data_IF_561210794300
#
_entry.id   IF_561210794300
#
_cell.length_a   1.000
_cell.length_b   1.000
_cell.length_c   1.000
_cell.angle_alpha   90.00
_cell.angle_beta   90.00
_cell.angle_gamma   90.00
#
_symmetry.space_group_name_H-M   'P 1'
#
loop_
_entity.id
_entity.type
_entity.pdbx_description
1 polymer ?
#
# COMPACT_ATOMS: atom_id res chain seq x y z
N UNK A 1 15.25 20.41 12.90
CA UNK A 1 16.67 20.25 13.04
C UNK A 1 16.53 18.90 13.82
N UNK A 2 17.16 17.41 12.88
CA UNK A 2 17.03 16.37 13.65
C UNK A 2 18.17 15.90 14.14
N UNK A 3 18.04 15.89 15.50
CA UNK A 3 19.26 15.46 16.71
C UNK A 3 19.52 13.99 16.10
N UNK A 4 21.08 14.37 15.36
CA UNK A 4 22.04 13.45 15.68
C UNK A 4 22.66 12.78 16.87
N UNK A 5 22.88 11.59 17.14
CA UNK A 5 23.62 10.98 18.42
C UNK A 5 24.76 10.50 18.24
N UNK A 6 25.95 10.28 17.77
CA UNK A 6 26.72 9.28 17.42
C UNK A 6 27.17 8.41 18.53
N UNK A 7 26.30 7.36 17.91
CA UNK A 7 27.07 5.94 18.86
C UNK A 7 28.15 5.73 18.20
N UNK A 8 29.23 5.01 18.71
CA UNK A 8 30.25 4.47 17.94
C UNK A 8 30.20 2.77 17.87
N UNK A 9 29.88 2.32 17.25
CA UNK A 9 30.70 0.96 16.88
C UNK A 9 29.70 0.29 15.18
N UNK A 10 30.28 -0.46 14.35
CA UNK A 10 30.06 -0.60 13.19
C UNK A 10 28.41 -1.30 12.92
N UNK A 11 27.31 -1.16 13.09
CA UNK A 11 26.59 -1.28 12.02
C UNK A 11 25.42 0.03 12.57
N UNK A 12 25.00 1.05 11.86
CA UNK A 12 24.60 1.60 11.81
C UNK A 12 22.87 1.14 11.65
N UNK A 13 22.20 0.65 12.42
CA UNK A 13 20.60 0.61 13.10
C UNK A 13 20.36 1.43 12.26
N UNK A 14 19.71 2.10 11.09
CA UNK A 14 18.90 3.01 10.84
C UNK A 14 17.71 3.20 11.02
N UNK A 15 17.88 4.17 12.35
CA UNK A 15 16.99 4.98 13.21
C UNK A 15 15.76 4.72 12.31
N UNK A 16 14.60 4.48 12.55
CA UNK A 16 13.26 4.35 12.40
C UNK A 16 12.93 5.64 12.08
N UNK A 17 12.12 6.63 10.69
CA UNK A 17 11.96 8.09 11.15
C UNK A 17 10.99 8.06 11.93
N UNK A 18 10.88 9.55 12.93
CA UNK A 18 9.65 9.57 13.51
C UNK A 18 9.59 11.12 13.58
N UNK A 19 7.64 11.42 13.27
CA UNK A 19 7.59 13.05 13.06
C UNK A 19 7.75 13.59 14.25
N UNK A 20 8.12 14.88 13.84
CA UNK A 20 8.60 15.49 15.38
C UNK A 20 7.47 16.13 16.08
N UNK A 21 6.69 15.57 17.07
CA UNK A 21 5.80 15.96 17.93
C UNK A 21 5.83 17.71 17.89
N UNK A 22 4.86 18.22 17.29
CA UNK A 22 4.94 19.87 17.34
C UNK A 22 4.60 20.78 18.92
N UNK A 23 5.02 21.39 18.93
CA UNK A 23 4.66 21.99 20.40
C UNK A 23 4.39 23.48 20.55
N UNK A 24 4.08 24.28 19.13
CA UNK A 24 4.04 25.57 18.78
C UNK A 24 3.35 25.64 17.57
N UNK A 25 2.32 26.66 17.15
CA UNK A 25 1.49 26.85 15.75
C UNK A 25 2.74 26.70 15.12
N UNK A 26 3.50 27.75 14.73
CA UNK A 26 4.82 27.56 13.80
C UNK A 26 5.51 26.17 13.65
N UNK A 27 5.42 25.10 14.50
CA UNK A 27 6.08 23.81 14.58
C UNK A 27 5.04 23.00 13.73
N UNK A 28 3.94 23.22 13.76
CA UNK A 28 2.59 22.54 13.02
C UNK A 28 3.28 22.49 11.73
N UNK A 29 3.75 23.55 10.76
CA UNK A 29 4.05 24.00 9.30
C UNK A 29 3.26 24.68 8.71
N UNK A 30 2.26 24.75 9.54
CA UNK A 30 1.25 26.01 8.70
C UNK A 30 0.47 26.98 9.30
N UNK A 31 0.03 27.88 8.82
CA UNK A 31 -0.74 29.29 9.00
C UNK A 31 -1.12 28.95 9.80
N UNK A 32 -1.48 29.92 11.00
CA UNK A 32 -2.64 30.24 12.43
C UNK A 32 -4.19 30.04 12.17
N UNK A 33 -4.43 31.04 10.92
CA UNK A 33 -5.62 31.34 9.76
C UNK A 33 -6.26 30.16 9.23
N UNK A 34 -5.45 29.10 8.62
CA UNK A 34 -5.45 27.62 8.26
C UNK A 34 -5.88 26.65 9.79
N UNK A 35 -5.73 26.64 10.90
CA UNK A 35 -5.86 26.68 12.16
C UNK A 35 -7.22 26.83 12.73
N UNK A 36 -7.49 28.22 12.58
CA UNK A 36 -8.32 28.63 12.45
C UNK A 36 -9.83 28.32 12.37
N UNK A 37 -9.33 27.89 10.16
CA UNK A 37 -10.32 27.79 9.62
C UNK A 37 -10.87 26.53 9.75
N UNK A 38 -9.99 25.32 10.28
CA UNK A 38 -10.29 23.96 10.33
C UNK A 38 -10.79 23.69 12.02
N UNK A 39 -10.17 24.64 12.90
CA UNK A 39 -10.93 24.38 14.42
C UNK A 39 -12.17 24.73 14.19
N UNK A 40 -12.78 26.00 13.24
CA UNK A 40 -14.41 26.61 13.51
C UNK A 40 -15.00 25.73 12.44
N UNK A 41 -14.30 25.05 11.74
CA UNK A 41 -15.12 23.87 11.04
C UNK A 41 -15.69 22.96 11.79
N UNK A 42 -15.10 22.45 12.59
CA UNK A 42 -14.66 21.24 13.51
C UNK A 42 -16.14 21.41 14.27
N UNK A 43 -15.85 22.27 15.04
CA UNK A 43 -17.05 22.77 16.11
C UNK A 43 -18.60 23.46 15.25
N UNK A 44 -18.68 23.87 14.20
CA UNK A 44 -19.38 23.90 13.49
C UNK A 44 -20.19 22.42 12.73
N UNK A 45 -19.52 21.64 12.34
CA UNK A 45 -19.92 20.04 11.98
C UNK A 45 -20.83 19.58 13.09
N UNK A 46 -20.42 19.67 14.70
CA UNK A 46 -20.69 19.20 15.73
C UNK A 46 -21.96 20.08 16.71
N UNK A 47 -21.84 21.50 16.27
CA UNK A 47 -22.32 22.49 16.64
C UNK A 47 -22.01 22.48 17.82
N UNK A 48 -21.06 21.99 18.89
CA UNK A 48 -20.56 22.18 20.16
C UNK A 48 -19.38 20.80 20.35
N UNK A 49 -18.46 21.42 20.95
CA UNK A 49 -17.25 20.59 21.32
C UNK A 49 -16.06 20.76 22.04
N UNK A 50 -15.78 20.03 23.03
CA UNK A 50 -15.05 20.07 24.24
C UNK A 50 -13.57 20.51 23.52
N UNK A 51 -12.62 20.92 24.02
CA UNK A 51 -11.41 21.74 23.43
C UNK A 51 -10.64 19.99 23.21
N UNK A 52 -10.49 19.56 24.44
CA UNK A 52 -9.97 17.82 24.05
C UNK A 52 -10.71 17.19 22.85
N UNK A 53 -11.54 17.07 22.77
CA UNK A 53 -12.16 16.47 21.81
C UNK A 53 -11.84 17.26 20.15
N UNK A 54 -11.86 18.72 19.95
CA UNK A 54 -11.23 19.01 18.78
C UNK A 54 -9.73 18.87 18.72
N UNK A 55 -9.44 18.47 19.88
CA UNK A 55 -7.72 18.05 19.26
C UNK A 55 -7.93 16.89 19.26
N UNK A 56 -8.60 15.89 19.53
CA UNK A 56 -8.44 14.68 19.03
C UNK A 56 -8.84 14.40 18.01
N UNK A 57 -9.90 15.06 17.08
CA UNK A 57 -10.14 14.61 15.92
C UNK A 57 -9.18 15.69 14.98
N UNK A 58 -8.84 16.66 15.74
CA UNK A 58 -7.88 17.08 14.90
C UNK A 58 -6.44 16.97 14.61
N UNK A 59 -6.14 15.54 15.23
CA UNK A 59 -4.80 15.54 15.83
C UNK A 59 -3.69 16.23 16.27
N UNK A 60 -4.44 17.48 16.75
CA UNK A 60 -3.10 18.58 16.95
C UNK A 60 -3.31 18.64 18.56
N UNK A 61 -1.91 18.96 19.25
CA UNK A 61 -1.37 18.80 20.50
C UNK A 61 -2.67 20.20 21.22
N UNK A 62 -3.21 19.53 22.37
CA UNK A 62 -4.53 20.53 22.80
C UNK A 62 -3.83 22.03 23.03
N UNK A 63 -2.41 22.36 24.05
CA UNK A 63 -2.11 23.25 23.76
C UNK A 63 -2.31 24.63 22.51
N UNK A 64 -2.00 23.82 21.55
CA UNK A 64 -2.06 24.69 19.92
C UNK A 64 -3.45 24.83 19.68
N UNK A 65 -4.24 24.09 20.38
CA UNK A 65 -5.75 23.96 20.32
C UNK A 65 -6.56 25.20 21.29
N UNK A 66 -5.89 25.39 22.34
CA UNK A 66 -6.02 26.32 23.16
C UNK A 66 -6.13 27.52 22.74
N UNK A 67 -5.03 27.69 22.05
CA UNK A 67 -4.24 28.96 21.43
C UNK A 67 -5.24 29.18 20.62
N UNK A 68 -5.64 28.59 19.47
CA UNK A 68 -6.59 28.63 18.43
C UNK A 68 -8.00 29.49 18.97
N UNK A 69 -8.60 28.49 19.89
CA UNK A 69 -10.12 28.98 20.43
C UNK A 69 -9.66 30.26 21.13
N UNK A 70 -8.64 30.69 21.88
CA UNK A 70 -8.57 31.73 22.55
C UNK A 70 -9.07 33.09 21.34
N UNK A 71 -8.26 32.42 20.23
CA UNK A 71 -8.03 33.70 18.71
C UNK A 71 -9.27 33.92 18.45
N UNK A 72 -10.57 32.64 18.15
CA UNK A 72 -11.32 32.68 17.90
C UNK A 72 -12.65 33.61 18.83
N UNK A 73 -12.35 33.25 20.22
CA UNK A 73 -12.83 33.79 21.13
C UNK A 73 -12.75 35.34 20.91
N UNK A 74 -11.52 35.73 20.87
CA UNK A 74 -11.32 36.96 20.59
C UNK A 74 -12.32 38.13 19.31
N UNK A 75 -12.40 37.27 18.16
CA UNK A 75 -12.88 37.23 17.34
C UNK A 75 -14.36 37.04 17.29
N UNK A 76 -14.85 36.70 18.19
CA UNK A 76 -16.46 36.56 18.65
C UNK A 76 -16.99 35.33 17.79
N UNK A 77 -16.29 34.73 17.62
CA UNK A 77 -16.67 33.30 16.14
C UNK A 77 -17.11 32.23 17.27
N UNK A 78 -16.79 32.16 18.51
CA UNK A 78 -17.28 31.33 19.61
C UNK A 78 -17.48 31.75 20.55
N UNK A 79 -18.06 30.80 21.54
CA UNK A 79 -18.71 31.59 22.69
C UNK A 79 -18.57 29.89 23.80
N UNK A 80 -18.20 30.13 24.89
CA UNK A 80 -18.04 29.40 25.82
C UNK A 80 -19.30 28.69 26.41
N UNK A 81 -19.80 27.45 26.46
CA UNK A 81 -20.89 27.22 27.18
C UNK A 81 -20.91 26.53 28.63
N UNK A 82 -20.76 26.54 29.40
CA UNK A 82 -20.45 25.85 31.01
C UNK A 82 -18.84 25.32 31.10
N UNK A 83 -18.82 25.35 32.29
CA UNK A 83 -17.51 24.59 32.83
C UNK A 83 -17.82 23.03 32.74
N UNK A 84 -17.21 22.18 31.39
CA UNK A 84 -17.30 20.85 32.12
C UNK A 84 -16.50 20.51 33.23
N UNK A 85 -16.58 20.70 34.48
CA UNK A 85 -15.58 20.37 35.38
C UNK A 85 -13.97 20.74 35.09
N UNK A 86 -13.12 20.20 35.57
CA UNK A 86 -11.52 20.60 36.19
C UNK A 86 -11.42 21.01 34.25
N UNK A 87 -10.97 22.35 34.16
CA UNK A 87 -10.48 23.38 33.01
C UNK A 87 -10.99 22.53 31.73
N UNK A 88 -11.75 22.05 31.24
CA UNK A 88 -12.28 21.88 29.77
C UNK A 88 -13.43 22.41 29.56
N UNK A 89 -13.74 23.58 28.43
CA UNK A 89 -14.71 24.40 28.16
C UNK A 89 -15.48 23.75 27.08
N UNK A 90 -16.62 23.77 27.12
CA UNK A 90 -17.65 23.53 25.93
C UNK A 90 -17.82 24.73 25.00
N UNK A 91 -17.19 24.78 23.66
CA UNK A 91 -17.21 26.26 22.48
C UNK A 91 -18.46 25.70 21.78
N UNK A 92 -19.38 26.79 21.44
CA UNK A 92 -20.54 26.68 20.20
C UNK A 92 -20.18 27.98 19.40
N UNK A 93 -20.53 27.46 18.44
CA UNK A 93 -20.41 28.90 16.97
C UNK A 93 -21.08 30.02 17.52
N UNK A 94 -20.67 31.02 17.44
CA UNK A 94 -21.75 32.32 17.56
C UNK A 94 -22.27 32.59 16.12
N UNK A 95 -23.62 33.44 15.99
CA UNK A 95 -24.16 33.09 14.12
C UNK A 95 -23.02 33.93 13.64
N UNK A 96 -21.87 35.09 13.81
CA UNK A 96 -21.10 35.77 13.18
C UNK A 96 -19.87 34.08 12.84
N UNK A 97 -19.65 33.22 14.42
CA UNK A 97 -19.51 32.06 13.86
C UNK A 97 -19.47 31.06 12.54
N UNK A 98 -20.99 30.95 12.43
CA UNK A 98 -21.41 30.21 11.54
C UNK A 98 -21.31 30.27 10.16
N UNK A 99 -21.92 31.65 9.88
CA UNK A 99 -21.52 32.24 8.50
C UNK A 99 -20.46 32.32 8.39
N UNK A 100 -19.16 32.64 9.29
CA UNK A 100 -17.48 32.16 8.48
C UNK A 100 -17.76 31.07 8.34
N UNK A 101 -18.53 30.05 9.34
CA UNK A 101 -17.65 28.80 8.67
C UNK A 101 -18.19 28.07 7.37
N UNK A 102 -19.23 28.56 7.19
CA UNK A 102 -19.62 28.32 5.67
C UNK A 102 -18.82 29.03 4.77
N UNK A 103 -18.49 30.03 4.88
CA UNK A 103 -17.92 30.56 4.13
C UNK A 103 -16.11 30.03 3.97
N UNK A 104 -15.67 29.56 4.71
CA UNK A 104 -14.54 28.88 4.49
C UNK A 104 -14.98 26.79 4.21
N UNK A 105 -16.18 26.20 4.26
CA UNK A 105 -16.58 25.32 3.75
C UNK A 105 -16.49 25.63 2.46
N UNK A 106 -17.39 26.79 1.73
CA UNK A 106 -17.47 27.16 0.40
C UNK A 106 -15.88 27.02 -0.37
N UNK A 107 -14.96 27.06 0.59
CA UNK A 107 -13.36 27.17 -0.11
C UNK A 107 -12.86 25.87 -0.08
N UNK A 108 -13.28 24.41 1.13
CA UNK A 108 -13.02 23.55 1.04
C UNK A 108 -13.94 22.49 2.07
N UNK A 109 -14.36 21.63 2.44
CA UNK A 109 -15.01 20.77 3.04
C UNK A 109 -14.51 19.96 4.22
N UNK A 110 -12.50 20.28 4.16
CA UNK A 110 -12.14 19.71 4.70
C UNK A 110 -12.41 19.50 6.10
N UNK A 111 -12.49 18.33 7.03
CA UNK A 111 -12.57 18.41 8.53
C UNK A 111 -12.16 17.37 9.10
N UNK A 112 -11.07 16.91 10.05
CA UNK A 112 -10.46 15.89 10.35
C UNK A 112 -8.95 16.06 11.02
N UNK A 113 -8.28 14.74 10.71
CA UNK A 113 -6.59 15.14 11.38
C UNK A 113 -5.69 16.47 10.68
N UNK A 114 -5.35 17.97 11.12
CA UNK A 114 -4.85 18.61 10.66
C UNK A 114 -3.75 18.18 9.85
N UNK A 115 -3.91 18.80 8.62
CA UNK A 115 -2.99 18.36 7.22
C UNK A 115 -1.73 19.09 7.55
N UNK A 116 -0.51 17.89 6.97
CA UNK A 116 0.43 18.35 7.39
C UNK A 116 1.72 19.10 6.09
N UNK A 117 2.38 19.95 5.92
CA UNK A 117 2.52 20.86 4.67
C UNK A 117 3.36 19.67 3.64
N UNK A 118 3.09 19.82 2.59
CA UNK A 118 3.94 19.27 1.40
C UNK A 118 5.01 18.89 1.48
N UNK A 119 5.92 19.80 1.88
CA UNK A 119 7.50 19.80 1.89
C UNK A 119 7.73 18.50 2.96
N UNK A 120 7.66 18.57 4.28
CA UNK A 120 7.69 17.91 5.11
C UNK A 120 7.29 16.29 4.74
N UNK A 121 6.09 15.72 3.70
CA UNK A 121 5.56 14.94 3.66
C UNK A 121 6.76 14.35 2.66
N UNK A 122 7.06 15.37 1.64
CA UNK A 122 8.32 14.93 0.32
C UNK A 122 9.81 14.28 1.52
N UNK A 123 9.87 15.18 2.42
CA UNK A 123 11.11 14.67 3.46
C UNK A 123 11.18 13.78 4.10
N UNK A 124 9.70 13.27 4.40
CA UNK A 124 9.96 11.82 5.35
C UNK A 124 9.70 10.83 4.20
N UNK A 125 9.36 10.93 2.62
CA UNK A 125 9.64 9.85 2.14
C UNK A 125 10.90 9.34 1.72
N UNK A 126 11.95 10.48 1.44
CA UNK A 126 13.43 10.68 1.67
C UNK A 126 14.06 9.74 2.16
N UNK A 127 13.38 10.11 3.74
CA UNK A 127 13.64 9.22 4.80
C UNK A 127 13.71 7.76 5.26
N UNK A 128 12.50 7.42 4.49
CA UNK A 128 11.94 6.21 4.83
C UNK A 128 12.04 5.11 3.54
N UNK A 129 13.06 5.79 2.55
CA UNK A 129 13.21 4.99 1.31
C UNK A 129 13.80 3.46 1.68
N UNK A 130 12.54 2.37 0.53
CA UNK A 130 13.18 1.38 0.55
C UNK A 130 14.78 1.04 0.02
N UNK A 131 15.37 2.02 -0.54
CA UNK A 131 16.59 1.62 -1.06
C UNK A 131 17.62 1.99 -0.26
N UNK A 132 17.65 2.20 0.77
CA UNK A 132 18.37 2.07 2.35
C UNK A 132 18.31 0.68 3.18
N UNK A 133 17.06 -0.01 2.23
CA UNK A 133 17.25 -1.73 3.04
C UNK A 133 17.61 -2.58 1.98
N UNK A 134 18.38 -3.40 2.85
CA UNK A 134 19.27 -4.35 2.72
C UNK A 134 18.55 -5.69 2.70
N UNK A 135 17.52 -6.03 2.26
CA UNK A 135 16.81 -7.60 1.76
C UNK A 135 18.25 -8.77 1.75
N UNK A 136 18.56 -9.62 2.68
CA UNK A 136 19.14 -10.94 2.35
C UNK A 136 18.38 -12.40 1.59
N UNK A 137 18.88 -13.04 1.36
CA UNK A 137 18.25 -14.64 1.11
C UNK A 137 17.03 -15.09 2.18
N UNK A 138 17.64 -14.78 3.83
CA UNK A 138 16.88 -14.99 4.67
C UNK A 138 15.76 -14.42 4.98
N UNK A 139 15.81 -12.75 5.05
CA UNK A 139 14.31 -12.36 4.63
C UNK A 139 13.77 -12.39 4.14
N UNK A 140 13.80 -13.19 2.15
CA UNK A 140 13.13 -13.09 1.50
C UNK A 140 12.02 -14.88 1.90
N UNK A 141 12.70 -15.90 2.07
CA UNK A 141 12.54 -17.31 2.94
C UNK A 141 11.56 -17.03 3.67
N UNK A 142 11.39 -15.90 4.88
CA UNK A 142 10.83 -15.61 5.85
C UNK A 142 9.53 -14.51 5.63
N UNK A 143 9.89 -14.16 4.08
CA UNK A 143 8.43 -13.23 3.53
C UNK A 143 7.99 -14.12 2.86
N UNK A 144 8.02 -15.35 2.17
CA UNK A 144 7.76 -16.29 1.63
C UNK A 144 7.45 -17.29 1.90
N UNK A 145 7.22 -17.71 3.35
CA UNK A 145 7.19 -18.79 4.38
C UNK A 145 6.18 -19.27 3.68
N UNK A 146 4.66 -18.65 3.27
CA UNK A 146 3.47 -18.94 3.03
C UNK A 146 3.12 -19.97 1.98
N UNK A 147 3.93 -19.63 0.87
CA UNK A 147 4.21 -19.88 -0.54
C UNK A 147 5.40 -20.27 -0.94
N UNK A 148 5.23 -21.70 -2.07
CA UNK A 148 6.64 -21.91 -2.10
C UNK A 148 7.54 -21.17 -3.79
N UNK A 149 8.32 -20.49 -3.11
CA UNK A 149 9.41 -19.82 -4.29
C UNK A 149 10.44 -20.77 -4.47
N UNK A 150 10.93 -21.76 -5.03
CA UNK A 150 12.11 -22.26 -5.86
C UNK A 150 13.51 -21.36 -5.61
N UNK A 151 14.71 -21.99 -4.93
CA UNK A 151 15.76 -20.69 -4.59
C UNK A 151 16.40 -20.22 -5.93
N UNK A 152 15.93 -20.73 -7.05
CA UNK A 152 16.23 -19.81 -8.29
C UNK A 152 15.76 -18.57 -8.60
N UNK A 153 14.50 -18.27 -8.00
CA UNK A 153 13.27 -17.10 -8.17
C UNK A 153 13.84 -16.28 -7.26
N UNK A 154 14.30 -16.80 -5.91
CA UNK A 154 14.64 -16.12 -4.88
C UNK A 154 16.05 -15.54 -5.06
N UNK A 155 16.44 -15.98 -5.64
CA UNK A 155 18.48 -16.21 -5.95
C UNK A 155 17.97 -15.06 -7.75
N UNK A 156 16.67 -14.58 -7.90
CA UNK A 156 16.80 -14.00 -9.00
C UNK A 156 15.71 -12.57 -8.95
N UNK A 157 14.78 -12.56 -7.86
CA UNK A 157 14.32 -11.42 -7.02
C UNK A 157 15.11 -10.88 -5.96
N UNK A 158 15.91 -11.22 -5.25
CA UNK A 158 16.64 -10.64 -4.28
C UNK A 158 17.61 -9.44 -5.01
N UNK A 159 18.47 -9.68 -5.97
CA UNK A 159 19.13 -8.18 -6.37
C UNK A 159 18.17 -7.29 -6.77
N UNK A 160 16.61 -7.74 -7.49
CA UNK A 160 16.21 -6.91 -7.93
C UNK A 160 15.38 -6.17 -6.67
N UNK A 161 15.25 -6.05 -5.52
CA UNK A 161 14.85 -5.57 -4.91
C UNK A 161 15.46 -5.02 -3.89
N UNK A 162 16.62 -5.57 -3.97
CA UNK A 162 17.99 -4.71 -3.11
C UNK A 162 18.48 -2.90 -4.13
N UNK A 163 17.93 -3.52 -5.83
CA UNK A 163 18.38 -2.29 -6.41
C UNK A 163 17.37 -1.29 -6.30
N UNK A 164 16.52 -1.43 -5.77
CA UNK A 164 14.94 -0.69 -5.72
C UNK A 164 14.38 -0.29 -7.47
N UNK A 165 15.02 -0.64 -8.33
CA UNK A 165 14.64 -0.79 -9.58
C UNK A 165 13.49 -1.20 -9.57
N UNK A 166 12.47 -1.04 -10.95
CA UNK A 166 11.35 -1.91 -11.40
C UNK A 166 12.10 -3.18 -12.09
N UNK A 167 10.81 -4.07 -11.95
CA UNK A 167 11.20 -5.57 -12.59
C UNK A 167 9.87 -6.15 -13.21
N UNK A 168 10.00 -6.71 -14.19
CA UNK A 168 8.99 -7.88 -14.81
C UNK A 168 9.34 -9.25 -13.89
N UNK A 169 7.83 -9.45 -13.17
CA UNK A 169 7.56 -10.97 -13.04
C UNK A 169 6.84 -11.32 -14.63
N UNK A 170 7.71 -11.81 -15.21
CA UNK A 170 6.63 -12.69 -16.44
C UNK A 170 7.00 -14.36 -16.52
N UNK A 171 6.21 -14.82 -17.29
CA UNK A 171 5.63 -16.22 -17.49
C UNK A 171 4.52 -16.53 -17.71
N UNK A 172 4.22 -17.99 -17.63
CA UNK A 172 2.84 -19.01 -17.97
C UNK A 172 1.91 -18.10 -16.68
N UNK A 173 0.52 -18.23 -17.53
CA UNK A 173 -0.57 -18.08 -16.07
C UNK A 173 -0.47 -19.38 -14.85
N UNK A 174 -0.63 -19.16 -13.96
CA UNK A 174 -0.59 -20.16 -12.65
C UNK A 174 0.28 -20.44 -11.72
N UNK A 175 1.62 -20.12 -11.80
CA UNK A 175 2.74 -19.98 -11.37
C UNK A 175 2.91 -19.11 -10.08
N UNK A 176 2.59 -18.54 -9.70
CA UNK A 176 2.06 -17.84 -8.61
C UNK A 176 3.05 -15.91 -8.84
N UNK A 177 2.62 -15.77 -9.85
CA UNK A 177 3.63 -14.30 -9.93
C UNK A 177 3.29 -13.14 -9.42
N UNK A 178 1.76 -13.01 -9.07
CA UNK A 178 1.21 -11.88 -8.19
C UNK A 178 1.81 -12.34 -6.71
N UNK A 179 1.27 -13.35 -6.20
CA UNK A 179 1.68 -14.19 -5.04
C UNK A 179 2.84 -13.30 -4.54
N UNK A 180 4.09 -13.87 -5.59
CA UNK A 180 5.34 -13.36 -5.29
C UNK A 180 5.87 -11.90 -5.05
N UNK A 181 5.04 -11.74 -5.95
CA UNK A 181 4.97 -9.30 -6.02
C UNK A 181 4.47 -9.07 -4.86
N UNK A 182 3.41 -9.53 -3.80
CA UNK A 182 2.48 -9.27 -2.78
C UNK A 182 3.54 -9.35 -1.48
N UNK A 183 4.43 -10.46 -1.41
CA UNK A 183 4.80 -10.92 -0.56
C UNK A 183 6.71 -10.07 -0.49
N UNK A 184 7.05 -9.49 -1.36
CA UNK A 184 8.40 -9.11 -1.41
C UNK A 184 8.13 -8.14 -0.48
N UNK A 185 6.84 -7.02 -0.45
CA UNK A 185 6.39 -5.88 0.53
C UNK A 185 7.09 -6.31 2.08
N UNK A 186 7.31 -8.11 2.53
CA UNK A 186 7.34 -8.18 3.74
C UNK A 186 8.35 -8.69 3.97
N UNK A 187 9.67 -8.32 2.63
CA UNK A 187 10.70 -8.49 3.25
C UNK A 187 11.48 -6.97 3.13
N UNK A 188 11.12 -6.15 3.16
CA UNK A 188 10.96 -4.65 3.13
C UNK A 188 10.62 -4.56 5.31
N UNK A 189 11.89 -4.27 5.83
CA UNK A 189 12.34 -3.88 7.44
C UNK A 189 11.46 -2.82 7.42
N UNK A 190 10.79 -2.73 8.89
CA UNK A 190 10.26 -1.47 9.97
C UNK A 190 8.91 -1.33 9.29
N UNK A 191 8.65 -0.10 10.26
CA UNK A 191 7.22 0.58 9.20
C UNK A 191 7.38 1.82 8.87
N UNK A 192 6.31 2.14 8.46
CA UNK A 192 6.75 4.22 7.75
C UNK A 192 5.36 4.72 8.67
N UNK A 193 5.82 6.36 8.31
CA UNK A 193 5.28 6.90 9.11
C UNK A 193 4.17 7.55 7.48
N UNK A 194 3.24 8.14 7.41
CA UNK A 194 2.27 9.00 6.58
C UNK A 194 1.71 9.59 6.82
N UNK A 195 1.30 10.73 6.83
CA UNK A 195 0.31 12.16 6.76
C UNK A 195 -1.55 11.40 6.52
N UNK A 196 -2.42 11.97 7.46
CA UNK A 196 -3.66 11.39 6.89
C UNK A 196 -3.73 12.23 5.44
N UNK A 197 -3.32 13.53 5.64
CA UNK A 197 -3.47 14.15 4.67
C UNK A 197 -2.26 15.70 4.24
N UNK A 198 -2.06 16.21 3.29
CA UNK A 198 -1.11 17.11 3.07
C UNK A 198 -1.83 18.64 2.48
N UNK A 199 -1.23 19.99 2.97
CA UNK A 199 -1.50 20.90 2.43
C UNK A 199 -0.39 21.22 1.60
N UNK A 200 -0.67 22.23 0.54
CA UNK A 200 -0.11 22.83 -0.70
C UNK A 200 -0.64 23.71 -1.20
N UNK A 201 -0.36 25.05 -0.79
CA UNK A 201 -0.58 26.33 -1.79
C UNK A 201 -2.38 26.03 -1.57
N UNK A 202 -2.84 25.64 -0.10
CA UNK A 202 -4.45 26.39 0.43
C UNK A 202 -5.18 25.01 -0.26
N UNK A 203 -4.46 23.91 -1.01
CA UNK A 203 -5.57 22.56 -1.41
C UNK A 203 -4.94 21.36 -0.54
N UNK A 204 -5.64 20.44 -0.11
CA UNK A 204 -5.41 19.52 0.96
C UNK A 204 -5.62 17.96 -0.49
N UNK A 205 -4.45 17.21 0.05
CA UNK A 205 -4.53 15.97 -0.53
C UNK A 205 -4.74 15.04 0.45
N UNK A 206 -5.54 13.96 0.22
CA UNK A 206 -5.37 12.65 1.26
C UNK A 206 -4.64 11.62 0.71
N UNK A 207 -3.93 11.21 1.54
CA UNK A 207 -2.79 10.46 1.73
C UNK A 207 -3.03 8.89 2.16
N UNK A 208 -3.60 9.05 3.33
CA UNK A 208 -4.01 8.08 3.81
C UNK A 208 -5.40 7.58 3.51
N UNK A 209 -5.42 6.37 3.22
CA UNK A 209 -6.72 5.11 2.74
C UNK A 209 -6.60 3.97 3.56
N UNK A 210 -7.51 3.10 4.04
CA UNK A 210 -7.77 2.38 4.82
C UNK A 210 -7.48 1.50 3.63
N UNK A 211 -7.78 1.35 2.67
CA UNK A 211 -7.72 0.42 1.67
C UNK A 211 -6.62 0.13 1.25
N UNK A 212 -5.59 0.79 1.34
CA UNK A 212 -4.31 1.34 0.73
C UNK A 212 -3.27 0.61 1.80
N UNK A 213 -3.70 1.49 3.65
CA UNK A 213 -2.61 1.55 4.32
C UNK A 213 -3.40 0.66 5.58
N UNK A 214 -2.18 -0.12 5.97
CA UNK A 214 -2.48 -1.13 7.23
C UNK A 214 -1.97 -0.37 8.38
N UNK A 215 -2.91 0.26 9.57
CA UNK A 215 -2.19 0.73 10.56
C UNK A 215 -1.28 0.02 11.53
N UNK A 216 -0.30 0.49 12.05
CA UNK A 216 0.48 -0.35 12.98
C UNK A 216 0.10 -0.08 14.28
N UNK A 217 -0.29 -0.49 15.35
CA UNK A 217 -0.33 -0.24 17.06
C UNK A 217 0.56 0.60 17.50
N UNK A 218 0.33 1.85 17.79
CA UNK A 218 1.58 2.45 18.51
C UNK A 218 1.07 2.60 19.83
N UNK A 219 0.65 1.59 20.58
CA UNK A 219 0.49 1.60 21.97
C UNK A 219 1.84 0.94 22.79
N UNK A 220 2.97 0.54 21.83
CA UNK A 220 4.30 0.34 22.68
C UNK A 220 5.20 0.92 22.14
N UNK A 221 4.60 2.17 21.48
CA UNK A 221 5.68 3.13 20.48
C UNK A 221 6.51 3.23 21.58
N UNK A 222 8.11 3.41 21.75
CA UNK A 222 8.63 4.00 22.84
C UNK A 222 8.81 5.67 22.68
N UNK A 223 8.16 6.46 21.66
CA UNK A 223 8.30 7.68 21.84
C UNK A 223 7.54 8.62 20.98
N UNK A 224 7.43 9.63 21.71
CA UNK A 224 5.78 10.67 21.20
C UNK A 224 6.01 11.23 20.10
N UNK A 225 5.06 11.46 19.17
CA UNK A 225 5.21 11.77 17.63
C UNK A 225 4.12 12.41 17.01
N UNK A 226 3.94 12.96 16.03
CA UNK A 226 3.14 13.99 15.87
C UNK A 226 2.02 12.99 15.61
N UNK A 227 0.37 12.88 16.18
CA UNK A 227 -0.68 12.11 15.54
C UNK A 227 -1.21 12.55 14.58
N UNK A 228 -1.15 13.37 13.66
CA UNK A 228 -1.08 14.00 11.97
C UNK A 228 -0.61 12.95 11.09
N UNK A 229 0.35 12.15 11.93
CA UNK A 229 0.91 10.97 11.10
C UNK A 229 0.00 9.42 11.50
N UNK A 230 0.27 8.84 10.76
CA UNK A 230 -0.09 7.14 11.13
C UNK A 230 0.80 6.46 10.69
N UNK A 231 1.51 5.51 11.28
CA UNK A 231 2.34 4.32 11.68
C UNK A 231 1.46 3.26 10.57
N UNK A 232 2.04 2.72 9.93
CA UNK A 232 1.50 1.86 8.74
C UNK A 232 2.54 0.84 8.34
N UNK A 233 2.16 -0.49 8.16
CA UNK A 233 3.07 -1.43 7.41
C UNK A 233 3.27 -0.72 6.54
N UNK A 234 4.79 -0.95 5.55
CA UNK A 234 5.13 -0.64 4.15
C UNK A 234 3.86 -1.20 3.34
N UNK A 235 3.32 0.10 2.50
CA UNK A 235 2.17 -0.36 1.74
C UNK A 235 2.52 -1.07 0.70
N UNK A 236 1.63 -2.19 0.11
CA UNK A 236 1.52 -2.50 -1.11
C UNK A 236 -0.09 -2.07 -1.82
N UNK A 237 0.10 -1.42 -2.99
CA UNK A 237 -0.59 -1.32 -3.58
C UNK A 237 -0.93 -2.43 -4.80
N UNK A 238 -2.10 -2.96 -5.42
CA UNK A 238 -2.30 -3.76 -6.55
C UNK A 238 -2.77 -3.21 -7.46
N UNK A 239 -2.77 -3.16 -8.62
CA UNK A 239 -3.67 -2.77 -9.53
C UNK A 239 -3.44 -3.41 -10.87
N UNK A 240 -4.97 -3.88 -11.09
CA UNK A 240 -5.06 -4.91 -12.51
C UNK A 240 -5.51 -4.79 -13.98
N UNK A 241 -6.84 -4.81 -14.35
CA UNK A 241 -7.38 -4.84 -15.47
C UNK A 241 -8.12 -3.01 -15.41
N UNK A 242 -8.52 -2.80 -14.16
CA UNK A 242 -9.51 -1.63 -13.72
C UNK A 242 -8.51 -0.86 -13.72
N UNK A 243 -7.07 -0.15 -13.98
CA UNK A 243 -6.15 0.82 -13.92
C UNK A 243 -6.29 1.72 -15.23
N UNK A 244 -6.59 2.94 -14.77
CA UNK A 244 -6.59 3.97 -15.63
C UNK A 244 -5.45 4.96 -15.40
N UNK A 245 -5.12 6.05 -16.68
CA UNK A 245 -4.38 6.92 -16.19
C UNK A 245 -4.68 7.75 -15.64
N UNK A 246 -6.04 8.16 -14.99
CA UNK A 246 -6.36 9.06 -13.91
C UNK A 246 -6.08 8.36 -12.52
N UNK A 247 -6.18 7.19 -12.40
CA UNK A 247 -5.66 6.75 -11.10
C UNK A 247 -4.00 7.11 -10.82
N UNK A 248 -3.25 7.56 -11.84
CA UNK A 248 -1.63 8.23 -11.82
C UNK A 248 -1.71 9.36 -11.85
N UNK A 249 -3.19 10.10 -11.69
CA UNK A 249 -2.76 11.65 -11.26
C UNK A 249 -3.96 12.01 -9.78
N UNK A 250 -3.63 13.52 -9.38
CA UNK A 250 -4.29 13.78 -8.05
C UNK A 250 -5.52 13.93 -9.36
N UNK A 251 -6.55 13.30 -8.17
CA UNK A 251 -8.44 13.36 -8.31
C UNK A 251 -8.55 14.62 -7.84
N UNK A 252 -9.19 15.32 -8.52
CA UNK A 252 -9.56 16.59 -7.80
C UNK A 252 -11.46 16.68 -7.45
N UNK A 253 -12.17 16.20 -6.24
CA UNK A 253 -13.25 16.57 -6.06
C UNK A 253 -13.86 17.83 -6.10
N UNK A 254 -14.80 18.20 -7.18
CA UNK A 254 -15.43 19.67 -7.32
C UNK A 254 -16.34 20.15 -5.96
N UNK A 255 -16.74 19.00 -5.71
CA UNK A 255 -18.33 19.07 -4.75
C UNK A 255 -17.43 19.49 -3.48
N UNK A 256 -16.36 18.95 -2.98
CA UNK A 256 -15.53 18.93 -1.59
C UNK A 256 -14.74 20.05 -1.68
N UNK A 257 -13.92 19.61 -3.02
CA UNK A 257 -12.74 20.97 -3.23
C UNK A 257 -12.04 20.07 -2.79
N UNK A 258 -11.60 18.72 -2.95
CA UNK A 258 -10.22 18.17 -2.23
C UNK A 258 -9.53 17.48 -3.43
N UNK A 259 -8.35 16.74 -2.74
CA UNK A 259 -7.61 15.73 -4.08
C UNK A 259 -7.58 14.72 -2.90
N UNK A 260 -7.51 13.79 -4.04
CA UNK A 260 -6.94 11.92 -3.49
C UNK A 260 -5.86 12.09 -4.15
N UNK A 261 -5.14 11.24 -3.32
CA UNK A 261 -3.62 10.83 -3.70
C UNK A 261 -3.65 10.10 -4.62
N UNK A 262 -3.07 9.94 -5.76
CA UNK A 262 -2.74 8.52 -6.67
C UNK A 262 -1.90 7.31 -6.11
N UNK A 263 -2.26 6.38 -6.87
CA UNK A 263 -1.58 5.15 -6.59
C UNK A 263 -0.21 5.13 -6.13
N UNK A 264 0.66 5.55 -7.18
CA UNK A 264 1.98 5.54 -6.73
C UNK A 264 2.15 5.91 -5.53
N UNK A 265 1.82 7.63 -5.55
CA UNK A 265 1.61 8.35 -4.08
C UNK A 265 1.45 7.27 -3.13
N UNK A 266 -0.23 6.86 -3.22
CA UNK A 266 -0.06 6.21 -1.75
C UNK A 266 0.56 4.89 -1.53
N UNK A 267 1.33 4.21 -2.47
CA UNK A 267 2.45 2.72 -2.41
C UNK A 267 3.51 3.37 -2.10
N UNK A 268 4.25 4.81 -1.89
CA UNK A 268 5.60 5.21 -2.08
C UNK A 268 5.84 4.50 -0.63
N UNK A 269 7.56 4.22 -1.05
CA UNK A 269 8.15 3.73 0.64
C UNK A 269 7.70 1.91 0.36
N UNK A 270 7.15 1.44 -0.38
CA UNK A 270 6.39 0.39 -0.40
C UNK A 270 6.56 -0.26 -1.75
N UNK A 271 5.43 -1.49 -1.91
CA UNK A 271 5.67 -1.36 -3.33
C UNK A 271 3.95 -1.44 -4.15
N UNK A 272 4.69 -1.03 -5.55
CA UNK A 272 3.19 -0.93 -6.49
C UNK A 272 3.09 -2.23 -7.54
N UNK A 273 1.97 -2.71 -7.60
CA UNK A 273 2.18 -4.21 -8.49
C UNK A 273 1.45 -4.19 -9.60
N UNK A 274 1.85 -3.99 -10.84
CA UNK A 274 0.84 -4.02 -11.90
C UNK A 274 0.51 -5.34 -12.13
N UNK A 275 -0.84 -5.74 -11.87
CA UNK A 275 -0.99 -7.00 -12.16
C UNK A 275 -1.63 -6.94 -13.66
N UNK A 276 -1.44 -8.47 -14.61
CA UNK A 276 -1.63 -8.95 -16.32
C UNK A 276 -1.64 -7.56 -16.60
N UNK A 277 -0.22 -7.10 -16.32
CA UNK A 277 0.31 -6.06 -17.26
C UNK A 277 0.04 -6.50 -18.92
N UNK A 278 -0.37 -5.71 -19.75
CA UNK A 278 -0.90 -5.95 -21.15
C UNK A 278 -2.38 -5.94 -21.65
N UNK A 279 -2.82 -6.20 -20.47
CA UNK A 279 -4.18 -7.07 -20.57
C UNK A 279 -4.91 -5.99 -19.82
N UNK A 280 -4.70 -4.49 -19.79
CA UNK A 280 -5.30 -3.59 -19.27
C UNK A 280 -6.45 -2.90 -20.85
N UNK A 281 -7.03 -2.09 -20.30
CA UNK A 281 -8.14 -1.15 -20.97
C UNK A 281 -6.92 0.15 -21.84
N UNK A 282 -6.64 0.69 -21.05
CA UNK A 282 -5.40 1.51 -21.34
C UNK A 282 -4.37 0.93 -21.96
N UNK A 283 -3.86 1.64 -23.10
CA UNK A 283 -2.63 1.44 -24.16
C UNK A 283 -1.21 0.75 -23.11
N UNK A 284 -0.79 0.03 -22.59
CA UNK A 284 0.20 -0.35 -21.85
C UNK A 284 1.70 0.10 -22.33
N UNK A 285 1.81 1.11 -23.55
CA UNK A 285 2.77 2.31 -23.58
C UNK A 285 2.01 3.36 -22.95
N UNK A 286 1.26 3.56 -23.15
CA UNK A 286 0.74 5.11 -22.36
C UNK A 286 1.10 5.24 -21.01
N UNK A 287 1.22 4.00 -20.08
CA UNK A 287 0.91 3.72 -18.83
C UNK A 287 2.88 3.81 -18.51
N UNK A 288 3.58 2.99 -19.55
CA UNK A 288 4.93 3.27 -19.20
C UNK A 288 6.06 4.72 -19.79
N UNK A 289 5.13 5.53 -20.70
CA UNK A 289 5.63 6.47 -21.09
C UNK A 289 5.20 7.63 -20.01
N UNK A 290 4.18 7.28 -19.56
CA UNK A 290 4.03 8.46 -17.94
C UNK A 290 4.75 8.28 -17.10
N UNK A 291 5.81 7.17 -16.91
CA UNK A 291 6.49 6.90 -16.02
C UNK A 291 8.28 6.76 -16.28
N UNK A 292 8.52 7.63 -17.34
CA UNK A 292 9.74 7.37 -18.08
C UNK A 292 10.28 8.06 -17.19
N UNK A 293 9.80 9.43 -16.81
CA UNK A 293 10.55 10.31 -16.08
C UNK A 293 11.10 10.04 -14.40
N UNK A 294 9.65 8.88 -13.65
CA UNK A 294 9.58 8.59 -12.41
C UNK A 294 11.20 7.43 -12.48
N UNK A 295 10.81 6.59 -13.39
CA UNK A 295 11.97 5.33 -13.27
C UNK A 295 13.43 6.22 -13.59
N UNK A 296 13.13 6.79 -14.81
CA UNK A 296 14.64 7.39 -14.67
C UNK A 296 15.30 8.37 -13.59
N UNK A 297 14.39 9.45 -13.01
CA UNK A 297 14.92 10.20 -12.29
C UNK A 297 14.32 10.07 -11.05
N UNK A 298 13.42 9.36 -10.65
CA UNK A 298 13.12 8.98 -9.51
C UNK A 298 12.46 9.73 -8.74
N UNK A 299 11.56 10.78 -9.63
CA UNK A 299 10.91 11.65 -9.37
C UNK A 299 9.89 11.44 -10.44
N UNK A 300 8.37 12.15 -9.69
CA UNK A 300 7.49 12.32 -10.28
C UNK A 300 6.33 14.01 -10.38
N UNK A 301 5.77 13.97 -11.37
CA UNK A 301 5.20 15.43 -10.83
C UNK A 301 4.11 15.33 -11.33
N UNK A 302 2.99 15.54 -10.20
CA UNK A 302 1.61 16.11 -10.11
C UNK A 302 1.41 16.64 -10.08
N UNK A 303 -0.04 17.37 -11.06
CA UNK A 303 -0.64 18.46 -11.46
C UNK A 303 -1.55 18.81 -10.67
N UNK A 304 -1.96 20.03 -9.99
CA UNK A 304 -2.96 20.36 -9.80
C UNK A 304 -3.83 21.28 -10.67
N UNK A 305 -4.69 21.28 -10.51
CA UNK A 305 -6.21 21.62 -11.45
C UNK A 305 -5.84 23.54 -11.12
N UNK A 306 -4.90 23.78 -10.58
CA UNK A 306 -4.43 25.30 -10.60
C UNK A 306 -3.41 25.48 -11.83
N UNK A 307 -2.67 24.64 -12.12
CA UNK A 307 -1.67 24.08 -13.20
C UNK A 307 -0.63 23.88 -12.54
N UNK A 308 0.07 24.18 -11.03
CA UNK A 308 1.40 24.20 -10.64
C UNK A 308 1.02 22.54 -10.51
N UNK A 309 2.78 22.23 -10.23
CA UNK A 309 3.34 20.90 -10.79
C UNK A 309 3.97 20.56 -9.12
N UNK A 310 3.55 19.49 -8.60
CA UNK A 310 4.11 19.20 -7.39
C UNK A 310 5.17 18.04 -7.57
N UNK A 311 6.56 17.89 -7.33
CA UNK A 311 7.67 17.39 -7.21
C UNK A 311 7.38 16.07 -5.95
N UNK A 312 7.53 14.85 -6.59
CA UNK A 312 7.56 14.24 -5.51
C UNK A 312 8.26 12.86 -5.75
N UNK A 313 8.85 12.36 -4.55
CA UNK A 313 9.86 11.02 -4.62
C UNK A 313 9.15 10.05 -5.06
N UNK A 314 9.70 8.82 -6.29
CA UNK A 314 9.22 7.80 -6.88
C UNK A 314 10.30 6.77 -5.98
N UNK A 315 9.70 6.36 -4.70
CA UNK A 315 10.17 5.81 -4.00
C UNK A 315 9.95 3.97 -3.78
N UNK A 316 9.10 3.90 -4.14
CA UNK A 316 8.26 2.27 -3.96
C UNK A 316 8.97 1.83 -4.97
N UNK A 317 8.80 0.39 -4.76
CA UNK A 317 9.58 -1.24 -5.83
C UNK A 317 8.35 -1.12 -6.64
N UNK A 318 8.78 -0.86 -8.14
CA UNK A 318 7.60 -1.34 -9.36
C UNK A 318 7.64 -2.30 -9.62
N UNK A 319 6.63 -3.16 -9.49
CA UNK A 319 6.13 -4.91 -10.17
C UNK A 319 5.58 -4.79 -11.12
N UNK A 320 5.93 -5.26 -12.43
CA UNK A 320 4.79 -5.90 -13.70
C UNK A 320 4.91 -7.23 -13.18
N UNK A 321 3.67 -7.75 -13.40
CA UNK A 321 3.24 -9.37 -13.35
C UNK A 321 2.91 -9.64 -14.86
N UNK A 322 3.32 -10.36 -15.63
CA UNK A 322 2.17 -10.53 -16.93
C UNK A 322 2.18 -12.03 -17.51
N UNK A 323 1.50 -12.07 -18.98
CA UNK A 323 1.72 -13.62 -19.40
C UNK A 323 2.44 -12.83 -20.58
N UNK A 324 3.11 -11.85 -20.66
CA UNK A 324 3.43 -11.86 -21.87
C UNK A 324 4.54 -11.63 -21.80
N UNK A 325 5.69 -12.05 -23.21
CA UNK A 325 7.21 -11.84 -23.31
C UNK A 325 7.48 -9.98 -23.00
N UNK A 326 8.21 -9.46 -22.12
CA UNK A 326 8.42 -8.36 -21.83
C UNK A 326 9.00 -7.77 -23.10
N UNK A 327 9.50 -8.19 -24.34
CA UNK A 327 9.78 -8.06 -25.69
C UNK A 327 8.76 -7.92 -26.62
N UNK A 328 7.54 -7.95 -26.00
CA UNK A 328 6.30 -8.01 -26.82
C UNK A 328 5.49 -7.14 -26.32
N UNK A 329 5.22 -6.12 -25.55
CA UNK A 329 5.06 -5.25 -24.87
C UNK A 329 5.93 -3.95 -24.95
N UNK A 330 7.32 -3.59 -25.04
CA UNK A 330 7.33 -2.31 -24.87
C UNK A 330 8.99 -2.78 -26.05
N UNK A 331 9.51 -1.45 -26.52
CA UNK A 331 10.67 -1.22 -26.63
C UNK A 331 11.98 -1.62 -26.22
N UNK A 332 13.10 -1.20 -26.67
CA UNK A 332 14.32 -1.95 -26.15
C UNK A 332 15.00 -0.65 -25.01
N UNK A 333 14.23 0.64 -25.54
CA UNK A 333 14.51 1.92 -24.93
C UNK A 333 14.12 1.76 -23.68
N UNK A 334 12.80 0.97 -23.17
CA UNK A 334 12.37 1.41 -22.27
C UNK A 334 12.41 0.05 -21.18
N UNK A 335 12.36 -0.95 -21.98
CA UNK A 335 13.07 -2.26 -21.13
C UNK A 335 14.45 -2.24 -20.74
N UNK A 336 15.14 -0.95 -20.95
CA UNK A 336 16.63 -0.39 -20.29
C UNK A 336 16.70 0.43 -18.87
N UNK A 337 15.13 0.81 -18.56
CA UNK A 337 14.65 1.44 -17.61
C UNK A 337 13.95 0.36 -16.61
N UNK A 338 13.57 -0.87 -16.63
CA UNK A 338 13.46 -1.72 -15.60
C UNK A 338 14.13 -2.95 -15.87
N UNK A 339 15.08 -3.02 -15.35
CA UNK A 339 16.64 -3.84 -15.77
C UNK A 339 16.26 -5.38 -15.57
N UNK A 340 15.66 -5.65 -14.45
CA UNK A 340 14.78 -7.21 -14.32
C UNK A 340 13.77 -7.45 -14.56
N UNK A 341 14.16 -8.98 -15.60
CA UNK A 341 13.50 -9.85 -16.18
C UNK A 341 12.98 -10.96 -15.73
N UNK A 342 12.06 -11.24 -14.81
CA UNK A 342 12.56 -12.82 -13.77
C UNK A 342 11.26 -13.31 -14.65
N UNK A 343 11.67 -14.43 -14.78
CA UNK A 343 10.22 -15.98 -15.64
C UNK A 343 10.40 -16.56 -14.48
N UNK A 344 9.38 -16.66 -14.25
CA UNK A 344 8.62 -17.81 -13.51
C UNK A 344 8.46 -18.87 -14.16
N UNK A 345 9.15 -19.95 -14.10
CA UNK A 345 8.95 -21.12 -14.72
C UNK A 345 8.03 -21.70 -14.04
N UNK A 346 7.15 -23.06 -14.52
CA UNK A 346 6.86 -23.85 -13.66
C UNK A 346 7.65 -24.96 -13.29
N UNK A 347 7.03 -25.32 -12.35
CA UNK A 347 8.16 -26.60 -11.34
C UNK A 347 8.15 -27.68 -11.93
N UNK A 348 9.08 -28.27 -11.36
CA UNK A 348 9.59 -29.62 -11.87
C UNK A 348 8.57 -30.52 -10.62
N UNK A 349 8.53 -31.78 -11.39
CA UNK A 349 7.80 -32.65 -10.87
C UNK A 349 8.07 -32.58 -9.09
N UNK A 350 9.28 -32.69 -8.67
CA UNK A 350 9.58 -32.69 -7.18
C UNK A 350 9.39 -31.89 -6.95
N UNK A 351 9.05 -30.87 -7.08
CA UNK A 351 8.33 -28.95 -6.86
C UNK A 351 6.98 -29.27 -6.91
N UNK A 352 6.42 -30.11 -7.64
CA UNK A 352 4.79 -30.19 -8.21
C UNK A 352 4.40 -30.86 -7.14
N UNK A 353 4.95 -32.12 -6.63
CA UNK A 353 4.98 -33.30 -5.49
C UNK A 353 5.27 -32.88 -4.07
N UNK A 354 5.79 -31.61 -3.79
CA UNK A 354 6.38 -30.94 -2.54
C UNK A 354 4.49 -30.19 -2.21
N UNK A 355 4.43 -29.16 -3.35
CA UNK A 355 3.28 -28.11 -2.97
C UNK A 355 1.57 -29.01 -3.03
N UNK A 356 1.81 -30.38 -3.39
CA UNK A 356 1.04 -31.14 -3.12
C UNK A 356 0.66 -31.78 -1.82
N UNK A 357 1.92 -32.00 -1.24
CA UNK A 357 1.89 -32.56 -0.05
C UNK A 357 1.96 -31.03 1.20
N UNK A 358 2.40 -30.15 1.03
CA UNK A 358 2.42 -28.81 1.49
C UNK A 358 0.75 -28.55 1.54
N UNK A 359 -0.04 -28.77 0.43
CA UNK A 359 -1.33 -27.69 0.33
C UNK A 359 -1.97 -28.82 1.22
N UNK A 360 -2.53 -30.05 0.91
CA UNK A 360 -2.80 -31.77 1.46
C UNK A 360 -2.60 -30.96 3.28
N UNK A 361 -1.42 -31.05 3.83
CA UNK A 361 -1.00 -30.55 5.26
C UNK A 361 -1.83 -29.56 5.76
N UNK A 362 -2.07 -28.33 5.28
CA UNK A 362 -2.47 -27.30 5.02
C UNK A 362 -4.66 -27.35 5.43
N UNK A 363 -4.90 -27.95 4.58
CA UNK A 363 -6.13 -28.49 4.06
C UNK A 363 -6.84 -29.97 4.90
N UNK A 364 -6.07 -30.74 5.77
CA UNK A 364 -6.19 -31.76 6.50
C UNK A 364 -6.39 -32.55 5.58
N UNK A 365 -6.18 -32.75 4.46
CA UNK A 365 -6.42 -33.98 3.44
C UNK A 365 -5.33 -34.57 3.38
N UNK A 366 -5.53 -35.91 3.69
CA UNK A 366 -4.15 -37.11 3.89
C UNK A 366 -3.56 -37.34 2.19
N UNK A 367 -2.35 -36.84 2.18
CA UNK A 367 -1.64 -36.84 1.59
C UNK A 367 -1.20 -38.30 1.23
N UNK A 368 -1.38 -38.78 -0.41
CA UNK A 368 -1.06 -40.17 -0.87
C UNK A 368 -0.01 -39.80 -1.82
N UNK A 369 0.99 -40.27 -2.25
CA UNK A 369 2.19 -40.59 -2.82
C UNK A 369 1.70 -41.22 -4.16
N UNK A 370 1.13 -42.45 -3.73
CA UNK A 370 0.48 -43.20 -4.95
C UNK A 370 -0.29 -42.20 -6.08
N UNK A 371 -1.14 -41.96 -5.74
CA UNK A 371 -2.04 -41.13 -5.67
C UNK A 371 -1.55 -39.66 -6.70
N UNK A 372 -0.67 -39.12 -6.12
CA UNK A 372 -0.22 -38.30 -6.96
C UNK A 372 0.76 -38.70 -7.99
N UNK A 373 1.41 -39.51 -7.82
CA UNK A 373 2.24 -40.33 -9.25
C UNK A 373 1.07 -40.51 -10.05
N UNK A 374 0.00 -41.23 -9.32
CA UNK A 374 -0.75 -41.71 -10.94
C UNK A 374 -1.32 -40.56 -11.70
N UNK A 375 -1.63 -39.39 -10.60
CA UNK A 375 -1.77 -38.16 -11.61
C UNK A 375 -0.71 -37.81 -12.51
N UNK A 376 -0.08 -37.76 -11.91
CA UNK A 376 1.37 -37.11 -12.61
C UNK A 376 1.37 -37.66 -14.04
N UNK A 377 1.00 -38.85 -14.38
CA UNK A 377 1.58 -40.43 -15.32
C UNK A 377 0.75 -40.09 -16.27
N UNK A 378 -0.78 -40.08 -15.69
CA UNK A 378 -2.06 -40.00 -16.07
C UNK A 378 -2.34 -38.62 -16.96
N UNK A 379 -2.12 -37.67 -16.56
CA UNK A 379 -2.91 -36.17 -16.83
C UNK A 379 -1.59 -35.14 -17.41
N UNK A 380 -0.62 -35.31 -17.04
CA UNK A 380 0.63 -34.29 -17.42
C UNK A 380 1.38 -35.21 -18.58
N UNK A 381 1.94 -36.55 -17.93
CA UNK A 381 2.84 -36.83 -18.93
C UNK A 381 2.26 -37.68 -20.48
N UNK A 382 1.13 -38.38 -20.19
CA UNK A 382 0.26 -39.07 -20.87
C UNK A 382 -0.68 -38.23 -21.83
N UNK A 383 -1.38 -36.84 -20.88
CA UNK A 383 -1.78 -35.82 -21.34
C UNK A 383 -0.72 -35.04 -22.03
N UNK A 384 0.32 -34.65 -22.03
CA UNK A 384 0.87 -33.65 -22.64
C UNK A 384 0.80 -32.16 -21.86
N UNK A 385 0.52 -32.19 -20.65
CA UNK A 385 -0.14 -31.00 -20.15
C UNK A 385 1.36 -30.32 -19.06
N UNK A 386 1.30 -29.05 -19.43
CA UNK A 386 2.82 -28.29 -18.15
C UNK A 386 2.00 -28.02 -17.07
N UNK A 387 2.75 -28.81 -16.04
CA UNK A 387 2.65 -28.44 -14.70
C UNK A 387 2.48 -26.90 -14.90
N UNK A 388 1.44 -26.60 -13.40
CA UNK A 388 1.60 -25.10 -13.17
C UNK A 388 1.71 -25.14 -10.99
N UNK A 389 2.04 -24.49 -10.40
CA UNK A 389 2.25 -24.36 -9.58
C UNK A 389 0.37 -24.13 -8.46
N UNK A 390 -0.31 -23.98 -8.91
CA UNK A 390 -1.85 -23.73 -8.65
C UNK A 390 -2.69 -25.33 -9.06
N UNK A 391 -2.43 -25.93 -9.87
CA UNK A 391 -2.61 -27.11 -10.12
C UNK A 391 -2.94 -28.33 -9.19
N UNK A 392 -2.01 -27.81 -7.74
CA UNK A 392 -2.18 -29.12 -7.04
C UNK A 392 -3.57 -28.25 -5.84
N UNK A 393 -3.30 -26.88 -5.44
CA UNK A 393 -4.78 -26.12 -4.87
C UNK A 393 -5.60 -26.67 -5.62
N UNK A 394 -5.88 -26.05 -6.78
CA UNK A 394 -7.24 -26.18 -7.49
C UNK A 394 -7.25 -27.69 -7.81
N UNK A 395 -7.05 -28.56 -7.77
CA UNK A 395 -7.40 -30.31 -7.92
C UNK A 395 -7.57 -30.89 -6.59
N UNK A 396 -7.09 -30.28 -5.35
CA UNK A 396 -7.16 -30.61 -3.98
C UNK A 396 -8.39 -30.03 -3.16
N UNK A 397 -8.54 -28.63 -4.04
CA UNK A 397 -9.74 -28.09 -3.94
C UNK A 397 -10.79 -28.62 -4.37
N UNK A 398 -11.37 -29.05 -5.64
CA UNK A 398 -11.80 -30.27 -6.42
C UNK A 398 -12.12 -31.03 -5.80
N UNK A 399 -11.59 -32.04 -4.94
CA UNK A 399 -11.42 -33.25 -4.17
C UNK A 399 -12.36 -32.69 -3.41
N UNK A 400 -11.80 -31.72 -2.45
CA UNK A 400 -12.87 -31.55 -0.96
C UNK A 400 -13.87 -31.01 -1.15
N UNK A 401 -14.40 -30.41 -2.30
CA UNK A 401 -15.83 -30.01 -2.83
C UNK A 401 -16.56 -31.41 -3.64
N UNK A 402 -15.87 -31.84 -3.80
CA UNK A 402 -16.52 -33.85 -4.22
C UNK A 402 -16.74 -34.36 -3.09
N UNK A 403 -16.07 -34.60 -2.03
CA UNK A 403 -16.18 -35.31 -0.80
C UNK A 403 -16.90 -34.79 0.12
N UNK A 404 -17.34 -33.14 0.30
CA UNK A 404 -17.99 -32.37 0.94
C UNK A 404 -19.00 -32.64 0.63
N UNK A 405 -19.90 -32.59 -0.83
CA UNK A 405 -21.18 -33.16 -1.83
C UNK A 405 -21.31 -34.27 -1.14
N UNK A 406 -20.48 -35.60 -1.67
CA UNK A 406 -21.06 -37.34 -1.28
C UNK A 406 -20.93 -37.03 0.42
N UNK A 407 -20.89 -36.37 1.39
CA UNK A 407 -20.44 -36.34 2.85
C UNK A 407 -19.32 -37.58 2.98
N UNK A 408 -18.81 -37.31 2.56
CA UNK A 408 -17.43 -38.49 2.73
C UNK A 408 -15.98 -37.40 3.30
N UNK A 409 -15.27 -37.96 4.17
CA UNK A 409 -13.96 -37.36 4.24
C UNK A 409 -13.00 -37.46 3.40
N UNK A 410 -12.61 -36.32 3.48
CA UNK A 410 -11.37 -36.05 1.81
C UNK A 410 -9.88 -36.79 2.00
N UNK A 411 -9.52 -37.62 0.69
CA UNK A 411 -8.89 -38.51 0.45
C UNK A 411 -8.45 -38.18 -0.75
N UNK A 412 -7.11 -38.68 -1.14
CA UNK A 412 -6.37 -38.57 -2.31
C UNK A 412 -6.55 -40.18 -2.67
N UNK A 413 -7.51 -40.24 -3.75
CA UNK A 413 -7.64 -41.25 -4.53
C UNK A 413 -7.62 -41.11 -5.85
N UNK A 414 -7.61 -42.11 -6.95
CA UNK A 414 -7.49 -42.25 -7.89
C UNK A 414 -8.81 -41.46 -9.07
N UNK A 415 -9.98 -42.31 -8.54
CA UNK A 415 -11.45 -42.11 -8.88
C UNK A 415 -11.14 -40.17 -8.34
N UNK A 416 -11.17 -40.17 -7.83
CA UNK A 416 -11.49 -38.58 -6.76
C UNK A 416 -10.52 -37.65 -7.86
N UNK A 417 -9.21 -37.76 -7.79
CA UNK A 417 -8.59 -37.45 -8.76
C UNK A 417 -9.06 -37.45 -10.15
N UNK A 418 -9.41 -38.21 -10.83
CA UNK A 418 -10.09 -38.41 -12.48
C UNK A 418 -10.99 -37.09 -12.07
N UNK A 419 -12.15 -37.48 -11.22
CA UNK A 419 -13.25 -36.72 -11.38
C UNK A 419 -12.94 -35.28 -11.36
N UNK A 420 -12.06 -34.50 -10.46
CA UNK A 420 -11.43 -33.56 -10.35
C UNK A 420 -10.50 -32.94 -11.52
N UNK A 421 -9.63 -33.59 -11.60
CA UNK A 421 -9.35 -33.51 -13.51
C UNK A 421 -10.16 -33.57 -14.71
N UNK A 422 -11.16 -34.33 -14.60
CA UNK A 422 -12.14 -34.33 -15.56
C UNK A 422 -12.77 -32.82 -15.73
N UNK A 423 -12.89 -32.14 -14.21
CA UNK A 423 -13.78 -31.08 -14.41
C UNK A 423 -12.92 -29.74 -14.48
N UNK A 424 -11.73 -29.74 -13.70
CA UNK A 424 -11.19 -28.64 -14.16
C UNK A 424 -10.66 -28.58 -15.19
N UNK A 425 -9.94 -29.56 -15.86
CA UNK A 425 -9.11 -29.51 -17.12
C UNK A 425 -9.96 -29.13 -18.12
N UNK A 426 -11.49 -29.65 -18.08
CA UNK A 426 -12.68 -30.14 -19.47
C UNK A 426 -12.25 -28.54 -20.51
N UNK A 427 -12.00 -27.31 -19.96
CA UNK A 427 -12.00 -26.64 -21.44
C UNK A 427 -10.52 -25.96 -21.60
N UNK A 428 -9.52 -26.79 -20.74
CA UNK A 428 -8.35 -26.39 -20.93
C UNK A 428 -7.45 -26.85 -22.55
N UNK A 429 -8.07 -27.87 -23.02
CA UNK A 429 -7.79 -28.65 -24.21
C UNK A 429 -6.57 -29.80 -23.14
N UNK A 430 -5.93 -31.06 -24.32
CA UNK A 430 -5.23 -31.89 -23.89
C UNK A 430 -3.42 -31.11 -23.92
#
# INVERSE_FOLDING_TARGET
>A
MVQQVRTTTGIQQQQEFVPPYPNTIAETGLKEGFLEELILKDIYMVNFALGREIASRTMLPFKIVEEILEVLKKQLLIEVRTSGGLADYEYTPTEKGRDRARAYFDHNAYVGPCPVPWSRYVDSLKYQTIRRESVTPRDLEVAFSDIMVNRRTINSVGPAINSGRGMFLFGEPGNGKTSIAERIVRSFKGHIFIPYSVECDGQIIRVYDSHNHEPVSAANYPRDYDHRWVRIQRPCVVVGGELTIDMLELQFDYGTKLYEAPIQLKSNCGLLLIDDFGRQRIDHKSLLNRWIVPLEKRVDYLTLHTGKKLEVPFEQLLVFSTNLNPSDLVDEAFLRRIPYKINITSPTEDEFKWIFLQYCQRTGVPYNEEAVNYLIESQYRSGKRNMRCCHPRDVVDQVINLCSFLQTEPRLSREYLDHACAVYFAAMGK
#
